data_IF_527925558212
#
_entry.id   IF_527925558212
#
_cell.length_a   1.000
_cell.length_b   1.000
_cell.length_c   1.000
_cell.angle_alpha   90.00
_cell.angle_beta   90.00
_cell.angle_gamma   90.00
#
_symmetry.space_group_name_H-M   'P 1'
#
loop_
_entity.id
_entity.type
_entity.pdbx_description
1 polymer ?
#
# COMPACT_ATOMS: atom_id res chain seq x y z
N UNK A 1 28.90 21.91 13.23
CA UNK A 1 27.40 21.52 13.51
C UNK A 1 26.87 21.74 11.65
N UNK A 2 26.76 20.88 11.29
CA UNK A 2 25.85 20.66 9.34
C UNK A 2 24.38 21.28 9.86
N UNK A 3 24.25 22.32 9.56
CA UNK A 3 22.42 22.99 9.47
C UNK A 3 22.15 22.33 7.90
N UNK A 4 21.17 21.41 8.37
CA UNK A 4 20.45 20.70 6.63
C UNK A 4 19.73 21.69 6.26
N UNK A 5 20.24 22.33 4.72
CA UNK A 5 19.58 23.27 4.05
C UNK A 5 17.95 23.13 3.68
N UNK A 6 17.19 23.49 4.15
CA UNK A 6 15.77 23.40 4.43
C UNK A 6 15.96 25.23 3.88
N UNK A 7 16.31 26.00 4.02
CA UNK A 7 16.41 28.15 4.36
C UNK A 7 15.99 28.15 2.89
N UNK A 8 15.73 27.17 1.89
CA UNK A 8 15.23 27.84 0.13
C UNK A 8 13.82 27.24 0.14
N UNK A 9 12.73 28.22 -0.19
CA UNK A 9 11.34 28.07 -0.18
C UNK A 9 11.28 27.20 -1.83
N UNK A 10 10.26 26.17 -1.57
CA UNK A 10 9.86 25.31 -2.36
C UNK A 10 9.47 25.92 -3.59
N UNK A 11 9.77 25.55 -4.65
CA UNK A 11 9.04 26.22 -6.13
C UNK A 11 7.23 26.54 -6.28
N UNK A 12 6.68 25.51 -5.87
CA UNK A 12 5.60 25.48 -6.30
C UNK A 12 4.68 25.79 -5.03
N UNK A 13 5.05 25.04 -3.74
CA UNK A 13 4.56 25.51 -2.30
C UNK A 13 4.92 26.93 -1.83
N UNK A 14 6.03 27.56 -2.55
CA UNK A 14 6.53 28.39 -1.63
C UNK A 14 6.99 28.39 -0.19
N UNK A 15 6.53 27.18 0.45
CA UNK A 15 6.95 26.81 1.63
C UNK A 15 8.30 26.58 2.25
N UNK A 16 8.37 26.60 3.67
CA UNK A 16 9.89 26.44 4.23
C UNK A 16 9.66 25.58 5.21
N UNK A 17 8.80 25.19 5.48
CA UNK A 17 8.44 23.80 5.98
C UNK A 17 8.20 22.71 6.05
N UNK A 18 7.94 21.60 6.39
CA UNK A 18 7.21 20.25 5.91
C UNK A 18 5.70 20.20 5.92
N UNK A 19 5.35 21.45 7.27
CA UNK A 19 3.87 20.63 7.68
C UNK A 19 3.52 22.07 6.71
N UNK A 20 3.86 23.38 6.35
CA UNK A 20 3.35 24.08 5.24
C UNK A 20 3.83 23.64 4.02
N UNK A 21 3.94 22.79 3.70
CA UNK A 21 3.99 21.71 2.30
C UNK A 21 2.88 21.11 1.97
N UNK A 22 2.81 20.30 3.50
CA UNK A 22 1.35 19.30 3.35
C UNK A 22 0.65 20.36 3.51
N UNK A 23 0.13 21.57 4.11
CA UNK A 23 -1.33 22.17 4.42
C UNK A 23 -1.85 22.92 2.85
N UNK A 24 -0.33 23.30 2.07
CA UNK A 24 -0.86 23.35 0.72
C UNK A 24 -1.30 22.30 -0.32
N UNK A 25 -0.79 21.31 -0.08
CA UNK A 25 -1.04 19.58 -1.30
C UNK A 25 -2.08 19.28 -0.55
N UNK A 26 -2.49 19.56 0.42
CA UNK A 26 -3.98 19.19 1.05
C UNK A 26 -5.21 19.80 0.40
N UNK A 27 -5.36 20.85 -0.27
CA UNK A 27 -5.93 21.58 -0.95
C UNK A 27 -5.64 22.42 -2.15
N UNK A 28 -4.68 21.61 -2.81
CA UNK A 28 -4.34 21.68 -4.00
C UNK A 28 -4.04 20.59 -4.66
N UNK A 29 -4.28 20.58 -6.03
CA UNK A 29 -3.39 19.44 -6.65
C UNK A 29 -2.89 19.50 -7.54
N UNK A 30 -2.23 18.48 -7.57
CA UNK A 30 -0.65 18.53 -8.71
C UNK A 30 -0.94 18.54 -10.45
N UNK A 31 -2.07 18.23 -10.66
CA UNK A 31 -2.44 18.16 -11.80
C UNK A 31 -2.56 19.65 -12.45
N UNK A 32 -2.54 20.84 -11.28
CA UNK A 32 -2.88 21.99 -11.66
C UNK A 32 -1.74 22.83 -11.65
N UNK A 33 -0.48 22.56 -11.37
CA UNK A 33 0.96 22.53 -11.60
C UNK A 33 1.49 21.95 -12.93
N UNK A 34 1.10 21.10 -13.33
CA UNK A 34 1.79 19.96 -14.52
C UNK A 34 2.74 20.53 -15.51
N UNK A 35 2.59 21.35 -15.81
CA UNK A 35 3.13 22.57 -16.78
C UNK A 35 4.58 22.89 -16.39
N UNK A 36 4.94 23.01 -14.64
CA UNK A 36 5.66 23.00 -13.88
C UNK A 36 6.49 22.52 -13.64
N UNK A 37 5.54 20.95 -13.85
CA UNK A 37 6.62 19.57 -13.53
C UNK A 37 7.67 19.04 -15.10
N UNK A 38 8.65 18.10 -14.45
CA UNK A 38 9.09 17.56 -15.40
C UNK A 38 8.60 16.06 -15.48
N UNK A 39 8.71 15.37 -17.02
CA UNK A 39 8.65 13.49 -16.64
C UNK A 39 9.60 12.88 -16.07
N UNK A 40 9.79 11.93 -14.89
CA UNK A 40 10.35 10.88 -14.93
C UNK A 40 10.32 10.25 -14.31
N UNK A 41 11.21 9.04 -14.59
CA UNK A 41 11.07 7.26 -14.63
C UNK A 41 10.74 7.20 -13.31
N UNK A 42 9.69 6.68 -12.95
CA UNK A 42 9.64 5.96 -11.35
C UNK A 42 9.40 4.46 -11.87
N UNK A 43 10.78 3.96 -11.33
CA UNK A 43 10.17 1.80 -11.27
C UNK A 43 9.47 1.90 -9.72
N UNK A 44 8.49 2.05 -10.45
CA UNK A 44 7.87 1.04 -8.73
C UNK A 44 7.46 -0.53 -8.91
N UNK A 45 7.87 -1.54 -8.12
CA UNK A 45 8.24 -2.60 -7.74
C UNK A 45 6.47 -2.81 -7.13
N UNK A 46 5.58 -3.04 -7.77
CA UNK A 46 4.47 -3.47 -7.81
C UNK A 46 4.32 -5.32 -7.89
N UNK A 47 4.63 -6.23 -6.74
CA UNK A 47 4.44 -7.61 -6.50
C UNK A 47 3.09 -7.54 -7.55
N UNK A 48 3.49 -8.81 -8.27
CA UNK A 48 2.27 -9.44 -8.82
C UNK A 48 1.43 -10.19 -7.96
N UNK A 49 -0.08 -9.67 -7.55
CA UNK A 49 -0.66 -10.57 -6.46
C UNK A 49 -1.47 -11.50 -7.26
N UNK A 50 -1.38 -12.94 -6.75
CA UNK A 50 -2.39 -14.20 -7.21
C UNK A 50 -3.65 -13.98 -6.64
N UNK A 51 -4.56 -13.74 -7.36
CA UNK A 51 -6.21 -13.62 -6.60
C UNK A 51 -6.97 -15.12 -7.09
N UNK A 52 -7.45 -15.60 -6.32
CA UNK A 52 -8.47 -16.81 -6.32
C UNK A 52 -9.78 -16.02 -5.93
N UNK A 53 -10.57 -16.41 -6.37
CA UNK A 53 -12.05 -16.18 -6.77
C UNK A 53 -12.57 -17.62 -5.57
N UNK A 54 -13.17 -16.74 -4.46
CA UNK A 54 -13.57 -17.86 -3.54
C UNK A 54 -15.61 -18.03 -3.33
N UNK A 55 -16.01 -18.79 -3.52
CA UNK A 55 -17.13 -18.47 -3.42
C UNK A 55 -17.88 -17.90 -1.91
N UNK A 56 -19.12 -16.70 -2.18
CA UNK A 56 -19.98 -16.39 -1.36
C UNK A 56 -20.29 -16.68 0.35
N UNK A 57 -20.42 -18.25 -0.02
CA UNK A 57 -21.19 -18.66 1.20
C UNK A 57 -19.23 -19.57 1.56
N UNK A 58 -18.43 -20.29 0.95
CA UNK A 58 -17.26 -20.15 1.47
C UNK A 58 -16.78 -19.12 1.96
N UNK A 59 -16.63 -18.21 1.88
CA UNK A 59 -16.24 -16.59 1.77
C UNK A 59 -16.77 -16.65 3.66
N UNK A 60 -17.97 -16.40 3.48
CA UNK A 60 -18.34 -16.47 4.83
C UNK A 60 -18.21 -17.12 6.16
N UNK A 61 -17.58 -18.52 5.20
CA UNK A 61 -17.48 -19.19 6.45
C UNK A 61 -16.16 -19.43 7.17
N UNK A 62 -15.32 -18.73 5.88
CA UNK A 62 -13.56 -18.77 5.82
C UNK A 62 -14.17 -17.47 7.16
N UNK A 63 -14.38 -16.12 7.38
CA UNK A 63 -14.55 -15.36 7.69
C UNK A 63 -14.71 -15.32 9.23
N UNK A 64 -15.66 -16.45 9.32
CA UNK A 64 -16.44 -16.36 10.88
C UNK A 64 -15.15 -17.26 11.71
N UNK A 65 -14.51 -18.01 10.63
CA UNK A 65 -13.38 -18.96 11.39
C UNK A 65 -12.27 -18.05 11.81
N UNK A 66 -11.73 -17.27 10.72
CA UNK A 66 -10.79 -16.14 11.23
C UNK A 66 -10.81 -15.17 12.23
N UNK A 67 -12.08 -14.71 12.01
CA UNK A 67 -12.53 -13.82 13.29
C UNK A 67 -12.37 -14.38 15.14
N UNK A 68 -13.37 -15.97 14.85
CA UNK A 68 -12.62 -16.55 15.71
C UNK A 68 -11.73 -16.95 16.40
N UNK A 69 -10.59 -16.86 15.90
CA UNK A 69 -8.92 -17.45 15.73
C UNK A 69 -8.43 -15.99 15.79
N UNK A 70 -8.68 -14.75 15.92
CA UNK A 70 -8.10 -13.42 15.88
C UNK A 70 -7.44 -13.49 14.67
N UNK A 71 -7.29 -14.37 13.04
CA UNK A 71 -6.68 -14.23 12.33
C UNK A 71 -7.57 -13.40 11.23
N UNK A 72 -6.93 -13.18 9.90
CA UNK A 72 -7.07 -12.40 8.82
C UNK A 72 -7.89 -13.77 7.58
N UNK A 73 -8.74 -14.00 7.44
CA UNK A 73 -9.39 -14.92 6.10
C UNK A 73 -8.26 -15.18 5.35
N UNK A 74 -7.48 -14.34 4.87
CA UNK A 74 -5.93 -14.28 4.03
C UNK A 74 -4.92 -15.55 4.82
N UNK A 75 -4.57 -14.80 5.94
CA UNK A 75 -3.45 -16.02 7.14
C UNK A 75 -4.24 -17.12 6.80
N UNK A 76 -5.66 -17.57 7.90
CA UNK A 76 -6.56 -18.48 7.58
C UNK A 76 -6.33 -19.99 6.40
N UNK A 77 -6.53 -19.16 5.21
CA UNK A 77 -6.80 -19.62 3.89
C UNK A 77 -5.36 -20.34 3.72
N UNK A 78 -4.10 -19.41 3.83
CA UNK A 78 -3.21 -19.73 3.45
C UNK A 78 -1.92 -20.73 4.25
N UNK A 79 -2.62 -20.71 5.78
CA UNK A 79 -2.00 -21.76 6.04
C UNK A 79 -2.88 -23.07 6.27
N UNK A 80 -4.40 -23.06 5.73
CA UNK A 80 -4.88 -24.30 5.30
C UNK A 80 -4.22 -24.98 3.90
N UNK A 81 -4.31 -24.13 2.87
CA UNK A 81 -3.55 -24.29 1.28
C UNK A 81 -2.21 -24.98 1.88
N UNK A 82 -1.16 -24.67 2.57
CA UNK A 82 -0.27 -25.12 2.82
C UNK A 82 -0.08 -26.02 3.26
N UNK A 83 -0.45 -26.69 4.41
CA UNK A 83 -1.36 -27.86 5.47
C UNK A 83 -1.38 -28.87 4.12
N UNK A 84 -2.45 -28.79 3.47
CA UNK A 84 -3.00 -29.42 2.60
C UNK A 84 -1.91 -29.94 1.41
N UNK A 85 -0.92 -28.71 0.84
CA UNK A 85 -0.36 -29.10 -0.20
C UNK A 85 1.32 -29.82 0.16
N UNK A 86 1.59 -29.70 1.91
CA UNK A 86 2.24 -30.25 2.18
C UNK A 86 2.39 -32.10 2.44
N UNK A 87 0.78 -32.13 2.94
CA UNK A 87 0.46 -33.59 3.07
C UNK A 87 0.40 -33.76 1.43
N UNK A 88 -0.06 -33.92 0.49
CA UNK A 88 0.50 -34.47 -0.89
C UNK A 88 1.55 -34.28 -1.23
N UNK A 89 2.51 -33.75 -1.04
CA UNK A 89 3.93 -33.94 -1.85
C UNK A 89 4.69 -35.54 -0.51
N UNK A 90 3.79 -36.17 0.35
CA UNK A 90 4.57 -37.53 0.55
C UNK A 90 3.56 -38.89 -0.04
N UNK A 91 2.75 -38.13 -1.20
CA UNK A 91 2.45 -39.69 -1.73
C UNK A 91 3.11 -40.23 -3.41
#
# INVERSE_FOLDING_TARGET
MNNPKFLDKTDISQATSPEAIGEFWDTHSLDDYWEKTHAVEITVRALPRHRIVVEPTIYSQLEDRARRRGLLPETLVNLWLAERLAGDSGA
#
